data_IF_855363083559
#
_entry.id   IF_855363083559
#
_cell.length_a   1.000
_cell.length_b   1.000
_cell.length_c   1.000
_cell.angle_alpha   90.00
_cell.angle_beta   90.00
_cell.angle_gamma   90.00
#
_symmetry.space_group_name_H-M   'P 1'
#
loop_
_entity.id
_entity.type
_entity.pdbx_description
1 polymer ?
#
# COMPACT_ATOMS: atom_id res chain seq x y z
N UNK A 1 0.02 19.68 -19.60
CA UNK A 1 0.63 18.23 -19.06
C UNK A 1 1.91 19.19 -18.35
N UNK A 2 2.02 17.98 -17.40
CA UNK A 2 3.42 18.79 -16.36
C UNK A 2 3.73 17.55 -15.72
N UNK A 3 4.83 17.88 -15.28
CA UNK A 3 5.34 16.35 -14.53
C UNK A 3 4.58 15.85 -13.57
N UNK A 4 4.98 14.73 -12.82
CA UNK A 4 4.25 14.16 -11.94
C UNK A 4 4.95 13.92 -10.84
N UNK A 5 6.41 13.83 -10.84
CA UNK A 5 7.81 13.60 -10.22
C UNK A 5 8.98 14.34 -11.01
N UNK A 6 9.62 14.51 -9.83
CA UNK A 6 10.99 14.96 -10.82
C UNK A 6 11.53 13.36 -10.95
N UNK A 7 12.29 14.26 -11.93
CA UNK A 7 13.17 13.32 -13.14
C UNK A 7 14.58 13.62 -13.93
N UNK A 8 14.49 13.06 -14.82
CA UNK A 8 15.20 13.15 -16.26
C UNK A 8 15.10 12.50 -17.23
N UNK A 9 14.74 13.89 -18.20
CA UNK A 9 14.14 13.03 -20.06
C UNK A 9 14.99 12.34 -20.10
N UNK A 10 14.58 10.83 -20.25
CA UNK A 10 15.33 10.27 -21.42
C UNK A 10 15.03 10.33 -22.96
N UNK A 11 13.86 10.34 -23.36
CA UNK A 11 13.74 10.50 -24.32
C UNK A 11 12.62 11.23 -25.03
N UNK A 12 12.54 12.13 -26.14
CA UNK A 12 11.60 12.79 -26.50
C UNK A 12 11.63 12.96 -27.84
N UNK A 13 10.08 13.34 -28.27
CA UNK A 13 9.91 13.86 -30.13
C UNK A 13 8.70 14.33 -29.98
N UNK A 14 9.55 15.80 -30.64
CA UNK A 14 8.55 16.57 -31.14
C UNK A 14 7.19 16.18 -31.51
N UNK A 15 5.93 17.10 -31.75
CA UNK A 15 4.80 16.52 -32.80
C UNK A 15 5.35 16.93 -34.00
N UNK A 16 4.79 15.61 -35.29
CA UNK A 16 4.75 16.17 -36.59
C UNK A 16 3.93 16.37 -36.75
N UNK A 17 3.80 16.79 -38.47
CA UNK A 17 2.68 17.43 -38.82
C UNK A 17 1.97 16.23 -39.57
N UNK A 18 2.28 14.72 -39.65
CA UNK A 18 1.86 13.56 -40.43
C UNK A 18 0.67 13.32 -39.58
N UNK A 19 0.38 13.78 -38.35
CA UNK A 19 -0.83 13.22 -37.49
C UNK A 19 -1.89 12.42 -38.39
N UNK A 20 -2.42 12.74 -39.69
CA UNK A 20 -3.89 12.49 -40.23
C UNK A 20 -2.97 11.38 -41.01
N UNK A 21 -1.80 11.14 -41.10
CA UNK A 21 -1.19 9.97 -42.23
C UNK A 21 -1.03 8.34 -41.45
N UNK A 22 -0.74 7.77 -42.51
CA UNK A 22 -0.67 6.03 -41.54
C UNK A 22 0.93 6.17 -41.49
N UNK A 23 1.18 5.85 -40.31
CA UNK A 23 0.20 5.01 -39.29
C UNK A 23 0.00 5.82 -37.95
N UNK A 24 -0.09 7.01 -38.06
CA UNK A 24 -0.69 7.58 -36.65
C UNK A 24 -1.95 7.94 -37.12
N UNK A 25 -2.66 7.96 -38.30
CA UNK A 25 -3.96 8.04 -38.30
C UNK A 25 -4.41 6.17 -38.91
N UNK A 26 -4.96 5.18 -38.02
CA UNK A 26 -4.89 3.91 -38.04
C UNK A 26 -6.48 3.71 -39.22
N UNK A 27 -7.09 4.90 -38.96
CA UNK A 27 -8.62 5.02 -40.27
C UNK A 27 -7.93 5.97 -41.54
N UNK A 28 -7.09 5.92 -42.34
CA UNK A 28 -6.86 6.89 -42.78
C UNK A 28 -7.27 7.06 -44.30
N UNK A 29 -7.68 5.46 -44.32
CA UNK A 29 -8.58 5.07 -45.77
C UNK A 29 -9.72 5.69 -45.75
N UNK A 30 -10.37 6.16 -44.40
CA UNK A 30 -11.86 6.92 -44.63
C UNK A 30 -12.01 8.35 -44.42
N UNK A 31 -12.76 8.97 -45.19
CA UNK A 31 -13.12 10.31 -45.16
C UNK A 31 -13.34 11.22 -43.69
N UNK A 32 -12.43 11.90 -43.60
CA UNK A 32 -12.53 13.00 -42.47
C UNK A 32 -12.38 12.16 -41.30
N UNK A 33 -11.18 11.29 -41.65
CA UNK A 33 -10.31 10.78 -40.01
C UNK A 33 -9.45 11.50 -39.57
N UNK A 34 -9.49 11.85 -38.43
CA UNK A 34 -8.33 12.62 -37.94
C UNK A 34 -7.16 11.60 -37.04
N UNK A 35 -6.13 11.59 -36.95
CA UNK A 35 -5.27 10.38 -36.05
C UNK A 35 -4.82 11.36 -34.95
N UNK A 36 -4.30 10.33 -34.53
CA UNK A 36 -3.01 10.79 -33.25
C UNK A 36 -1.94 11.49 -33.27
N UNK A 37 -1.58 12.66 -32.70
CA UNK A 37 -0.27 13.28 -32.33
C UNK A 37 0.88 12.08 -31.77
N UNK A 38 1.80 12.57 -32.77
CA UNK A 38 2.76 11.59 -32.18
C UNK A 38 4.45 12.33 -31.50
N UNK A 39 3.86 13.34 -31.04
CA UNK A 39 4.99 14.04 -29.70
C UNK A 39 4.94 13.37 -28.25
N UNK A 40 5.85 13.03 -27.82
CA UNK A 40 6.06 12.39 -26.43
C UNK A 40 7.51 12.86 -25.65
N UNK A 41 7.38 12.59 -24.55
CA UNK A 41 7.80 12.74 -23.39
C UNK A 41 8.42 11.35 -22.98
N UNK A 42 9.23 10.83 -22.63
CA UNK A 42 9.52 9.78 -21.56
C UNK A 42 10.71 10.42 -20.30
N UNK A 43 10.26 9.80 -19.15
CA UNK A 43 11.24 10.74 -17.96
C UNK A 43 11.80 9.78 -16.72
N UNK A 44 12.57 9.41 -16.82
CA UNK A 44 13.11 8.43 -15.44
C UNK A 44 13.00 9.16 -13.85
N UNK A 45 12.29 8.76 -13.21
CA UNK A 45 12.35 8.69 -12.01
C UNK A 45 13.08 7.87 -11.16
N UNK A 46 13.72 8.38 -9.86
CA UNK A 46 14.50 7.98 -8.88
C UNK A 46 13.86 8.65 -7.65
N UNK A 47 13.65 7.32 -6.90
CA UNK A 47 12.62 8.41 -5.61
C UNK A 47 13.23 6.92 -4.39
N UNK A 48 12.84 7.32 -3.13
CA UNK A 48 13.08 6.71 -2.13
C UNK A 48 11.56 6.33 -1.55
N UNK A 49 11.43 4.88 -1.29
CA UNK A 49 9.96 4.62 -0.42
C UNK A 49 9.85 3.68 1.03
N UNK A 50 11.39 4.14 1.70
CA UNK A 50 11.88 3.42 2.57
C UNK A 50 13.31 3.73 2.70
N UNK A 51 13.89 2.83 3.28
CA UNK A 51 15.46 2.47 3.84
C UNK A 51 16.18 1.32 3.11
N UNK A 52 17.27 1.45 3.00
CA UNK A 52 18.38 0.52 2.31
C UNK A 52 18.00 0.61 0.90
N UNK A 53 18.74 -0.20 -0.27
CA UNK A 53 18.56 -0.56 -1.41
C UNK A 53 17.11 -1.01 -2.05
N UNK A 54 16.45 -1.72 -1.32
CA UNK A 54 15.39 -2.07 -1.62
C UNK A 54 14.26 -1.36 -1.08
N UNK A 55 14.19 0.04 -0.69
CA UNK A 55 13.54 1.38 -0.75
C UNK A 55 14.01 2.10 -1.44
N UNK A 56 14.59 1.86 -2.71
CA UNK A 56 15.28 2.97 -3.58
C UNK A 56 14.15 1.85 -4.99
N UNK A 57 13.59 2.80 -5.61
CA UNK A 57 13.18 2.62 -6.92
C UNK A 57 13.30 3.34 -8.17
N UNK A 58 13.29 2.66 -9.36
CA UNK A 58 13.93 3.70 -10.87
C UNK A 58 12.13 3.11 -11.03
N UNK A 59 11.15 4.78 -11.86
CA UNK A 59 10.14 4.36 -12.57
C UNK A 59 10.15 5.02 -14.09
N UNK A 60 9.82 4.76 -14.69
CA UNK A 60 9.43 5.69 -15.69
C UNK A 60 7.76 6.18 -15.98
N UNK A 61 7.52 7.60 -16.36
CA UNK A 61 6.31 8.32 -17.09
C UNK A 61 6.60 8.46 -18.48
N UNK A 62 5.71 8.15 -19.33
CA UNK A 62 5.18 8.33 -20.56
C UNK A 62 4.09 9.42 -20.85
N UNK A 63 4.16 10.37 -21.23
CA UNK A 63 3.46 11.22 -21.72
C UNK A 63 3.66 11.33 -23.37
N UNK A 64 2.37 10.38 -24.14
CA UNK A 64 1.96 10.14 -25.11
C UNK A 64 1.17 11.22 -26.16
N UNK A 65 1.22 11.15 -27.02
CA UNK A 65 -0.04 12.47 -28.12
C UNK A 65 -0.04 13.88 -27.44
N UNK A 66 1.63 14.51 -27.66
CA UNK A 66 1.54 15.41 -26.78
C UNK A 66 1.64 16.33 -28.20
N UNK A 67 0.75 17.79 -28.67
CA UNK A 67 0.83 18.36 -29.58
C UNK A 67 1.88 19.63 -29.81
N UNK A 68 2.33 19.89 -28.66
CA UNK A 68 3.95 20.31 -28.39
C UNK A 68 4.48 20.35 -27.30
N UNK A 69 6.07 19.91 -27.32
CA UNK A 69 6.69 20.05 -25.76
C UNK A 69 7.03 21.26 -25.18
N UNK A 70 6.92 21.71 -24.07
CA UNK A 70 7.15 22.54 -23.41
C UNK A 70 9.20 22.98 -23.87
N UNK A 71 9.67 24.24 -23.71
CA UNK A 71 10.74 24.79 -24.18
C UNK A 71 11.84 24.08 -23.18
N UNK A 72 11.49 24.53 -22.01
CA UNK A 72 12.14 23.25 -20.70
C UNK A 72 12.43 21.81 -20.76
N UNK A 73 12.10 21.09 -22.00
CA UNK A 73 12.29 19.64 -22.10
C UNK A 73 12.90 19.73 -23.05
N UNK A 74 14.04 19.10 -22.53
CA UNK A 74 15.39 18.56 -23.15
C UNK A 74 15.78 17.20 -22.81
N UNK A 75 16.40 15.80 -23.98
CA UNK A 75 16.93 15.14 -23.37
C UNK A 75 18.50 15.32 -22.29
N UNK A 76 18.87 14.62 -21.43
CA UNK A 76 19.10 14.59 -20.73
C UNK A 76 19.16 15.63 -19.63
N UNK A 77 18.04 16.45 -19.61
CA UNK A 77 18.07 17.79 -18.46
C UNK A 77 16.83 17.38 -17.44
N UNK A 78 17.30 17.72 -16.24
CA UNK A 78 16.41 17.46 -15.18
C UNK A 78 15.16 17.97 -15.57
N UNK A 79 13.59 17.46 -14.71
CA UNK A 79 12.60 18.24 -14.76
C UNK A 79 12.18 18.41 -12.69
N UNK A 80 11.42 19.04 -12.43
CA UNK A 80 10.77 19.06 -11.35
C UNK A 80 9.89 18.59 -11.08
N UNK A 81 8.80 18.23 -10.29
CA UNK A 81 7.53 17.76 -10.45
C UNK A 81 6.84 19.05 -10.44
N UNK A 82 5.64 18.97 -11.38
CA UNK A 82 4.68 20.19 -11.86
C UNK A 82 5.70 20.56 -12.89
N UNK A 83 6.86 20.78 -13.57
CA UNK A 83 7.34 21.76 -14.44
C UNK A 83 6.49 21.61 -15.67
N UNK A 84 6.16 22.13 -16.28
CA UNK A 84 5.56 22.13 -17.80
C UNK A 84 6.63 21.13 -18.56
N UNK A 85 5.63 20.17 -19.36
CA UNK A 85 5.88 19.24 -20.40
C UNK A 85 5.20 19.35 -21.64
N UNK A 86 4.53 19.72 -21.75
CA UNK A 86 3.75 19.92 -23.20
C UNK A 86 2.12 20.16 -23.03
N UNK A 87 1.64 20.29 -24.01
CA UNK A 87 0.12 20.68 -23.90
C UNK A 87 -0.37 18.98 -24.71
N UNK A 88 -1.81 19.03 -23.84
CA UNK A 88 -2.68 17.78 -24.49
C UNK A 88 -2.65 18.09 -26.24
N UNK A 89 -3.33 17.06 -26.64
CA UNK A 89 -4.11 16.73 -27.91
C UNK A 89 -4.99 16.21 -28.35
N UNK A 90 -4.87 15.94 -29.82
CA UNK A 90 -5.61 15.01 -30.17
C UNK A 90 -5.11 13.45 -29.95
N UNK A 91 -6.25 12.21 -30.14
CA UNK A 91 -6.09 10.90 -29.57
C UNK A 91 -6.89 10.52 -30.58
N UNK A 92 -6.60 9.78 -32.05
CA UNK A 92 -7.57 9.02 -33.05
C UNK A 92 -9.25 10.47 -33.10
N UNK A 93 -9.00 11.86 -33.17
CA UNK A 93 -9.69 12.72 -33.23
C UNK A 93 -10.32 13.84 -32.42
N UNK A 94 -9.95 12.81 -30.86
CA UNK A 94 -10.95 13.46 -29.76
C UNK A 94 -9.44 13.71 -28.77
N UNK A 95 -9.81 15.04 -28.12
CA UNK A 95 -9.26 15.40 -26.86
C UNK A 95 -9.12 14.76 -25.58
N UNK A 96 -7.72 14.19 -26.26
CA UNK A 96 -7.34 13.20 -25.41
C UNK A 96 -5.62 13.19 -25.08
N UNK A 97 -5.01 12.59 -24.03
CA UNK A 97 -3.80 11.98 -23.79
C UNK A 97 -3.64 10.48 -23.52
N UNK A 98 -2.41 10.33 -23.83
CA UNK A 98 -1.85 8.69 -23.13
C UNK A 98 -0.91 8.80 -22.31
N UNK A 99 -0.99 8.37 -20.51
CA UNK A 99 -0.04 8.08 -19.79
C UNK A 99 0.18 7.29 -19.32
N UNK A 100 1.29 6.57 -19.38
CA UNK A 100 1.45 5.47 -18.13
C UNK A 100 2.92 5.72 -17.47
N UNK A 101 2.83 5.17 -16.61
CA UNK A 101 4.04 4.33 -14.87
C UNK A 101 4.27 3.33 -16.15
N UNK A 102 5.19 2.69 -15.66
CA UNK A 102 5.90 1.56 -15.98
C UNK A 102 7.72 1.63 -15.11
N UNK A 103 8.32 0.46 -14.74
CA UNK A 103 9.47 0.18 -14.25
C UNK A 103 9.83 -1.35 -14.81
N UNK A 104 10.57 -2.17 -14.51
CA UNK A 104 11.05 -3.66 -14.48
C UNK A 104 10.30 -4.81 -13.01
N UNK A 105 10.40 -5.70 -13.73
CA UNK A 105 9.77 -6.85 -12.23
C UNK A 105 10.97 -6.35 -11.62
N UNK A 106 12.48 -5.79 -11.35
CA UNK A 106 12.74 -5.52 -9.94
C UNK A 106 12.45 -4.52 -9.73
N UNK A 107 11.97 -3.34 -9.82
CA UNK A 107 11.47 -2.02 -9.25
C UNK A 107 9.56 -2.32 -9.13
N UNK A 108 9.16 -3.12 -9.87
CA UNK A 108 7.71 -3.76 -9.42
C UNK A 108 7.93 -4.89 -7.65
N UNK A 109 8.93 -5.70 -7.89
CA UNK A 109 9.59 -6.47 -6.50
C UNK A 109 9.13 -5.29 -5.41
N UNK A 110 10.52 -4.41 -5.83
CA UNK A 110 10.57 -3.59 -4.68
C UNK A 110 9.71 -2.72 -3.97
N UNK A 111 8.50 -2.11 -5.05
CA UNK A 111 7.25 -1.81 -4.61
C UNK A 111 6.49 -2.38 -4.39
N UNK A 112 5.93 -3.77 -4.10
CA UNK A 112 5.48 -4.61 -4.05
C UNK A 112 5.85 -5.15 -3.04
N UNK A 113 6.93 -5.46 -2.69
CA UNK A 113 8.00 -6.46 -1.63
C UNK A 113 7.29 -7.89 -1.77
N UNK A 114 7.06 -7.98 -3.12
CA UNK A 114 6.60 -9.89 -3.91
C UNK A 114 6.89 -9.82 -4.78
N UNK A 115 7.02 -11.35 -5.17
CA UNK A 115 7.08 -11.91 -6.98
C UNK A 115 6.13 -12.15 -7.28
N UNK A 116 5.04 -13.07 -6.43
CA UNK A 116 4.01 -13.84 -6.47
C UNK A 116 2.76 -12.53 -6.05
N UNK A 117 1.31 -13.57 -6.25
CA UNK A 117 0.17 -12.75 -5.66
C UNK A 117 -0.13 -13.04 -4.28
N UNK A 118 0.81 -13.84 -3.74
CA UNK A 118 0.40 -14.41 -1.99
C UNK A 118 1.51 -13.68 -1.56
N UNK A 119 1.01 -13.08 -0.43
CA UNK A 119 2.38 -12.90 0.72
C UNK A 119 3.12 -14.29 1.17
N UNK A 120 4.50 -14.21 2.02
CA UNK A 120 5.02 -15.04 2.52
C UNK A 120 4.36 -14.61 4.13
N UNK A 121 3.29 -15.64 4.16
CA UNK A 121 2.62 -15.82 6.17
C UNK A 121 3.48 -16.71 6.42
N UNK A 122 4.65 -17.23 6.45
CA UNK A 122 5.49 -17.77 7.42
C UNK A 122 6.60 -16.73 8.37
N UNK A 123 6.46 -15.34 7.81
CA UNK A 123 7.29 -14.34 8.87
C UNK A 123 6.64 -13.11 8.43
N UNK A 124 7.07 -12.57 9.81
CA UNK A 124 7.01 -10.71 9.18
C UNK A 124 6.94 -10.45 7.95
N UNK A 125 6.59 -9.40 7.86
CA UNK A 125 6.27 -8.28 6.31
C UNK A 125 8.16 -7.88 6.25
N UNK A 126 8.13 -7.21 5.22
CA UNK A 126 9.28 -6.44 4.91
C UNK A 126 9.30 -5.17 6.31
N UNK A 127 10.62 -4.81 6.60
CA UNK A 127 10.89 -3.59 7.51
C UNK A 127 11.29 -2.24 6.73
N UNK A 128 11.74 -2.40 5.67
CA UNK A 128 12.55 -1.22 4.91
C UNK A 128 11.45 -0.33 4.00
N UNK A 129 10.39 -0.75 3.67
CA UNK A 129 9.57 0.12 3.17
C UNK A 129 8.12 -0.34 3.68
N UNK A 130 7.47 0.25 4.59
CA UNK A 130 6.50 0.11 5.40
C UNK A 130 5.34 1.25 5.33
N UNK A 131 4.32 1.24 4.44
CA UNK A 131 3.33 1.82 3.80
C UNK A 131 1.92 1.26 4.23
N UNK A 132 0.81 2.14 4.29
CA UNK A 132 -0.67 1.85 4.28
C UNK A 132 -0.85 1.13 5.16
N UNK A 133 -2.06 0.20 4.97
CA UNK A 133 -2.70 -0.84 5.55
C UNK A 133 -1.82 -1.47 6.39
N UNK A 134 -1.87 -1.75 7.72
CA UNK A 134 -0.97 -3.39 8.03
C UNK A 134 -2.40 -4.19 8.79
N UNK A 135 -1.37 -5.30 8.40
CA UNK A 135 -2.03 -6.67 7.33
C UNK A 135 -1.93 -7.82 8.14
N UNK A 136 -2.49 -8.43 8.64
CA UNK A 136 -2.35 -9.41 9.88
C UNK A 136 -2.55 -10.95 9.30
N UNK A 137 -1.66 -12.17 9.68
CA UNK A 137 -2.36 -13.17 9.23
C UNK A 137 -2.52 -13.93 10.66
N UNK A 138 -3.58 -14.32 10.71
CA UNK A 138 -4.68 -15.00 12.52
C UNK A 138 -4.31 -16.61 11.79
N UNK A 139 -3.00 -17.31 12.50
CA UNK A 139 -3.27 -18.94 11.80
C UNK A 139 -4.62 -19.48 12.56
N UNK A 140 -4.85 -20.81 12.22
CA UNK A 140 -6.11 -21.54 12.84
C UNK A 140 -5.43 -21.56 14.60
N UNK A 141 -6.52 -22.13 15.38
CA UNK A 141 -6.84 -22.08 16.69
C UNK A 141 -5.87 -20.57 17.33
N UNK A 142 -6.61 -19.39 16.90
CA UNK A 142 -6.29 -18.03 17.07
C UNK A 142 -7.35 -18.07 18.37
N UNK A 143 -6.99 -17.68 19.32
CA UNK A 143 -8.51 -17.43 20.70
C UNK A 143 -8.49 -15.82 20.89
N UNK A 144 -10.16 -15.95 20.81
CA UNK A 144 -10.44 -14.42 20.95
C UNK A 144 -11.07 -14.57 22.35
N UNK A 145 -11.14 -13.05 22.86
CA UNK A 145 -11.89 -13.29 24.38
C UNK A 145 -12.88 -12.61 24.41
N UNK A 146 -13.42 -11.81 25.84
CA UNK A 146 -14.44 -11.07 25.43
C UNK A 146 -13.87 -9.55 25.73
N UNK A 147 -12.66 -9.51 26.32
CA UNK A 147 -12.09 -8.34 26.54
C UNK A 147 -10.29 -7.99 26.62
N UNK A 148 -9.58 -7.29 26.41
CA UNK A 148 -8.07 -7.06 26.64
C UNK A 148 -8.10 -7.20 28.50
N UNK A 149 -6.96 -8.28 28.64
CA UNK A 149 -6.26 -8.02 30.24
C UNK A 149 -6.34 -6.76 30.88
N UNK A 150 -6.03 -6.92 32.24
CA UNK A 150 -6.20 -5.51 32.81
C UNK A 150 -4.86 -5.14 32.86
N UNK A 151 -4.26 -3.84 32.98
CA UNK A 151 -2.81 -3.41 33.03
C UNK A 151 -1.95 -3.95 31.97
N UNK A 152 -2.41 -4.15 30.52
CA UNK A 152 -1.97 -4.32 29.27
C UNK A 152 -1.10 -5.60 29.58
N UNK A 153 -1.08 -6.53 30.30
CA UNK A 153 -0.66 -7.91 30.74
C UNK A 153 -1.07 -9.32 29.55
N UNK A 154 -0.28 -9.86 29.69
CA UNK A 154 0.39 -11.29 28.43
C UNK A 154 -1.15 -12.42 29.40
N UNK A 155 -1.10 -11.98 30.34
CA UNK A 155 -1.74 -13.19 31.33
C UNK A 155 -3.87 -13.26 31.04
N UNK A 156 -4.40 -14.34 30.09
CA UNK A 156 -5.66 -14.38 29.64
C UNK A 156 -6.50 -15.17 31.05
N UNK A 157 -5.82 -15.43 32.20
CA UNK A 157 -6.67 -15.54 32.67
C UNK A 157 -7.90 -15.26 33.85
N UNK A 158 -9.01 -15.44 34.04
CA UNK A 158 -9.94 -14.98 34.23
C UNK A 158 -10.65 -14.05 33.10
N UNK A 159 -10.15 -14.28 31.93
CA UNK A 159 -11.33 -13.88 30.04
C UNK A 159 -11.73 -14.90 30.05
N UNK A 160 -13.14 -14.41 29.10
CA UNK A 160 -14.06 -15.80 28.57
C UNK A 160 -13.69 -15.42 27.36
N UNK A 161 -12.88 -16.79 27.23
CA UNK A 161 -12.88 -17.54 25.77
C UNK A 161 -14.21 -17.41 24.90
N UNK A 162 -14.31 -16.31 23.67
CA UNK A 162 -15.39 -16.38 22.80
C UNK A 162 -15.89 -17.29 21.81
N UNK A 163 -14.53 -17.47 21.51
CA UNK A 163 -14.32 -18.34 20.50
C UNK A 163 -13.13 -18.92 19.61
N UNK A 164 -12.37 -19.51 18.77
CA UNK A 164 -11.52 -20.20 18.61
C UNK A 164 -11.63 -20.36 16.81
N UNK A 165 -10.65 -19.71 16.44
CA UNK A 165 -10.48 -20.02 15.09
C UNK A 165 -10.25 -21.44 14.50
N UNK A 166 -11.03 -22.36 13.85
CA UNK A 166 -10.55 -23.52 12.86
C UNK A 166 -9.63 -22.87 11.63
N UNK A 167 -9.63 -22.06 11.14
CA UNK A 167 -9.20 -21.64 9.69
C UNK A 167 -8.28 -20.18 10.00
N UNK A 168 -7.57 -20.33 9.27
CA UNK A 168 -6.82 -18.90 9.28
C UNK A 168 -7.80 -17.45 8.55
N UNK A 169 -7.53 -16.20 9.36
CA UNK A 169 -8.49 -15.08 9.84
C UNK A 169 -7.13 -13.98 9.29
N UNK A 170 -7.98 -13.26 8.13
CA UNK A 170 -6.93 -12.12 7.71
C UNK A 170 -7.18 -10.75 8.22
N UNK A 171 -6.55 -9.76 9.22
CA UNK A 171 -6.96 -8.70 9.38
C UNK A 171 -6.12 -7.96 8.80
N UNK A 172 -6.96 -6.65 8.70
CA UNK A 172 -6.36 -5.16 8.23
C UNK A 172 -6.69 -4.26 8.82
N UNK A 173 -5.48 -3.16 9.74
CA UNK A 173 -5.43 -2.31 10.46
C UNK A 173 -5.14 -0.92 9.45
N UNK A 174 -6.66 -0.32 9.39
CA UNK A 174 -6.27 1.01 8.61
C UNK A 174 -6.08 2.22 9.39
N UNK A 175 -5.51 3.22 10.23
CA UNK A 175 -4.89 4.73 10.65
C UNK A 175 -5.51 5.68 9.50
N UNK A 176 -6.13 6.13 9.50
CA UNK A 176 -6.55 7.25 8.39
C UNK A 176 -7.59 8.25 9.67
N UNK A 177 -7.29 9.39 9.49
CA UNK A 177 -7.78 10.48 10.11
C UNK A 177 -8.19 10.60 11.69
N UNK A 178 -7.71 10.07 12.18
CA UNK A 178 -7.37 10.10 13.86
C UNK A 178 -7.93 8.62 13.76
N UNK A 179 -8.59 7.71 13.10
CA UNK A 179 -9.33 6.91 13.56
C UNK A 179 -8.82 5.34 12.98
N UNK A 180 -9.00 4.34 13.81
CA UNK A 180 -8.04 2.89 13.45
C UNK A 180 -9.57 2.33 13.13
N UNK A 181 -9.60 1.63 12.09
CA UNK A 181 -10.52 1.02 11.05
C UNK A 181 -9.76 -0.81 11.04
N UNK A 182 -10.61 -1.71 11.82
CA UNK A 182 -9.97 -3.33 11.54
C UNK A 182 -11.34 -3.63 11.18
N UNK A 183 -10.34 -4.63 9.19
CA UNK A 183 -11.33 -5.24 8.82
C UNK A 183 -10.69 -6.56 9.21
N UNK A 184 -11.91 -7.64 9.24
CA UNK A 184 -11.43 -9.08 8.93
C UNK A 184 -12.03 -9.97 7.86
N UNK A 185 -11.21 -11.16 7.16
CA UNK A 185 -11.68 -11.36 6.30
C UNK A 185 -11.08 -12.97 6.01
N UNK A 186 -12.02 -13.60 5.27
CA UNK A 186 -11.74 -15.13 5.16
C UNK A 186 -11.44 -15.86 3.84
N UNK A 187 -10.89 -16.65 3.55
CA UNK A 187 -10.15 -17.08 2.48
C UNK A 187 -11.76 -17.40 1.75
N UNK A 188 -12.20 -17.54 1.08
CA UNK A 188 -13.14 -18.36 0.05
C UNK A 188 -13.22 -19.52 -0.40
N UNK A 189 -13.62 -20.85 0.05
CA UNK A 189 -13.38 -21.83 -0.48
C UNK A 189 -13.42 -22.25 -1.58
N UNK A 190 -14.29 -20.94 -2.41
CA UNK A 190 -15.47 -21.84 -4.38
C UNK A 190 -14.29 -20.84 -5.12
N UNK A 191 -13.52 -19.58 -4.84
CA UNK A 191 -13.32 -18.67 -5.51
C UNK A 191 -11.68 -18.52 -5.22
N UNK A 192 -11.13 -18.94 -5.92
CA UNK A 192 -9.52 -18.63 -5.72
C UNK A 192 -9.36 -16.49 -6.09
N UNK A 193 -8.51 -16.42 -4.72
CA UNK A 193 -8.00 -15.39 -4.95
C UNK A 193 -9.01 -14.67 -4.28
N UNK A 194 -10.25 -15.05 -3.73
CA UNK A 194 -11.15 -13.88 -3.32
C UNK A 194 -11.37 -14.20 -1.55
N UNK A 195 -11.69 -13.16 -1.03
CA UNK A 195 -11.21 -12.92 0.53
C UNK A 195 -12.81 -12.57 1.14
N UNK A 196 -13.67 -13.46 1.77
CA UNK A 196 -15.13 -12.87 2.04
C UNK A 196 -14.79 -11.78 3.82
N UNK A 197 -15.63 -10.86 3.46
CA UNK A 197 -15.89 -9.44 4.70
C UNK A 197 -16.36 -10.66 6.00
N UNK A 198 -15.86 -10.44 7.12
CA UNK A 198 -16.12 -11.35 8.36
C UNK A 198 -17.03 -9.80 9.00
N UNK A 199 -18.32 -9.63 9.40
CA UNK A 199 -18.87 -9.05 10.28
C UNK A 199 -18.83 -7.33 9.19
N UNK A 200 -19.13 -6.26 9.51
CA UNK A 200 -18.84 -4.95 9.71
C UNK A 200 -17.44 -4.22 9.89
N UNK A 201 -17.08 -3.76 9.67
CA UNK A 201 -15.61 -3.02 9.78
C UNK A 201 -16.02 -2.45 11.20
N UNK A 202 -14.89 -3.12 11.83
CA UNK A 202 -14.51 -2.31 13.83
C UNK A 202 -13.86 -0.65 13.36
N UNK A 203 -14.71 0.64 13.78
CA UNK A 203 -14.40 1.77 13.70
C UNK A 203 -14.07 1.95 15.34
N UNK A 204 -12.42 2.34 15.82
CA UNK A 204 -12.42 2.66 16.70
C UNK A 204 -12.94 1.99 18.29
N UNK A 205 -13.08 0.38 18.01
CA UNK A 205 -13.04 -0.45 18.64
C UNK A 205 -12.60 -0.83 20.22
N UNK A 206 -10.96 -0.06 20.08
CA UNK A 206 -10.22 -0.37 21.35
C UNK A 206 -10.12 1.60 21.43
N UNK A 207 -10.72 2.16 21.55
CA UNK A 207 -10.90 3.08 21.65
C UNK A 207 -10.57 4.81 20.88
N UNK A 208 -11.43 5.72 21.42
CA UNK A 208 -11.86 7.03 20.21
C UNK A 208 -10.70 7.60 19.90
N UNK A 209 -10.69 8.34 18.76
CA UNK A 209 -9.49 9.14 18.25
C UNK A 209 -8.32 8.12 18.16
N UNK A 210 -8.14 6.86 18.34
CA UNK A 210 -7.26 5.51 18.15
C UNK A 210 -6.00 6.41 17.53
N UNK A 211 -5.73 6.96 16.53
CA UNK A 211 -4.65 7.48 15.90
C UNK A 211 -4.00 8.42 15.95
N UNK A 212 -4.66 9.48 16.62
CA UNK A 212 -4.05 10.57 17.29
C UNK A 212 -3.56 10.28 19.58
N UNK A 213 -4.53 9.54 19.69
CA UNK A 213 -4.01 8.66 20.94
C UNK A 213 -2.87 7.67 21.39
N UNK A 214 -2.63 7.76 19.76
CA UNK A 214 -1.08 6.35 19.98
C UNK A 214 -0.61 6.33 20.78
N UNK A 215 0.09 8.10 20.71
CA UNK A 215 1.17 8.52 21.92
C UNK A 215 0.92 8.46 23.32
N UNK A 216 -0.17 8.48 23.60
CA UNK A 216 -0.92 8.67 25.15
C UNK A 216 -1.04 7.01 25.41
N UNK A 217 -1.14 6.74 24.52
CA UNK A 217 -1.55 4.56 24.89
C UNK A 217 -0.51 3.89 24.44
N UNK A 218 1.02 4.61 24.26
CA UNK A 218 2.10 4.34 24.18
C UNK A 218 2.78 4.47 25.61
N UNK A 219 2.66 5.76 25.73
CA UNK A 219 3.35 6.13 27.35
C UNK A 219 2.71 5.84 28.48
N UNK A 220 1.42 5.11 28.29
CA UNK A 220 0.54 4.67 29.42
C UNK A 220 0.89 3.09 29.08
N UNK A 221 0.69 2.34 28.35
CA UNK A 221 0.86 0.55 27.96
C UNK A 221 2.27 0.00 28.37
N UNK A 222 3.19 1.05 27.06
CA UNK A 222 5.05 0.71 27.10
C UNK A 222 5.74 1.51 27.81
N UNK A 223 5.66 1.63 29.03
CA UNK A 223 6.32 2.41 30.15
C UNK A 223 7.90 2.73 29.85
N UNK A 224 8.04 0.77 30.11
CA UNK A 224 10.07 1.01 29.89
C UNK A 224 10.28 1.47 28.22
N UNK A 225 8.99 1.18 26.89
CA UNK A 225 10.09 1.40 25.70
C UNK A 225 9.01 2.14 24.96
N UNK A 226 8.11 3.53 25.16
CA UNK A 226 7.42 4.02 24.68
C UNK A 226 7.37 4.19 23.24
N UNK A 227 8.90 4.48 22.42
CA UNK A 227 8.92 4.39 21.27
C UNK A 227 8.78 3.45 20.56
N UNK A 228 9.13 2.07 21.14
CA UNK A 228 8.89 1.01 20.43
C UNK A 228 7.01 0.33 20.75
N UNK A 229 6.95 0.87 21.97
CA UNK A 229 5.27 0.64 22.02
C UNK A 229 4.71 1.76 20.70
N UNK A 230 4.86 2.61 20.68
CA UNK A 230 4.17 3.25 19.61
C UNK A 230 4.24 2.86 18.39
N UNK A 231 5.09 1.85 17.81
CA UNK A 231 5.88 1.21 16.63
C UNK A 231 4.55 -0.43 16.78
N UNK A 232 5.01 -0.29 17.97
CA UNK A 232 3.99 -2.14 18.31
C UNK A 232 2.31 -1.76 17.70
N UNK A 233 2.13 -0.44 18.68
CA UNK A 233 0.57 0.15 17.88
C UNK A 233 0.29 0.38 16.75
N UNK A 234 1.14 1.12 15.86
CA UNK A 234 0.89 1.06 14.51
C UNK A 234 1.09 0.09 13.37
N UNK A 235 2.05 -1.06 13.89
CA UNK A 235 2.44 -1.46 12.77
C UNK A 235 2.34 -3.05 13.31
N UNK A 236 1.85 -3.43 14.70
CA UNK A 236 1.59 -4.57 15.11
C UNK A 236 3.44 -5.11 15.41
N UNK A 237 3.86 -4.50 15.41
CA UNK A 237 5.35 -5.33 15.91
C UNK A 237 5.94 -3.94 15.93
N UNK A 238 7.68 -3.77 16.03
CA UNK A 238 8.18 -3.10 15.91
C UNK A 238 9.21 -3.01 14.35
N UNK A 239 9.30 -2.08 13.77
CA UNK A 239 10.25 -2.02 12.81
C UNK A 239 11.42 -1.73 12.76
N UNK A 240 12.02 -0.77 13.64
CA UNK A 240 13.13 -0.27 13.90
C UNK A 240 14.35 -0.95 14.95
N UNK A 241 13.82 -2.04 14.53
CA UNK A 241 14.77 -3.23 15.46
C UNK A 241 16.40 -2.81 15.69
N UNK A 242 16.86 -1.73 15.55
CA UNK A 242 18.10 -1.35 15.43
C UNK A 242 18.31 -0.53 16.48
N UNK A 243 17.20 0.21 17.05
CA UNK A 243 17.55 1.37 17.41
C UNK A 243 16.24 0.96 18.82
N UNK A 244 15.05 0.91 18.18
CA UNK A 244 14.43 0.51 19.15
C UNK A 244 14.07 -1.22 19.76
N UNK A 245 13.74 -1.27 21.21
CA UNK A 245 13.83 -2.66 21.72
C UNK A 245 12.38 -2.34 22.62
N UNK A 246 11.48 -3.58 22.94
CA UNK A 246 10.08 -3.56 23.16
C UNK A 246 10.40 -3.76 24.13
N UNK A 247 10.44 -3.65 25.28
CA UNK A 247 10.05 -3.87 27.06
C UNK A 247 8.56 -4.16 27.70
N UNK A 248 8.71 -5.20 28.22
CA UNK A 248 9.16 -6.21 27.64
C UNK A 248 9.04 -7.00 26.75
N UNK A 249 9.87 -7.79 26.21
CA UNK A 249 10.13 -8.06 24.68
C UNK A 249 8.51 -8.76 24.10
N UNK A 250 8.09 -9.65 25.34
CA UNK A 250 6.97 -9.87 24.73
C UNK A 250 4.87 -9.52 25.21
N UNK A 251 5.68 -7.65 25.38
CA UNK A 251 4.57 -6.86 25.78
C UNK A 251 3.49 -7.03 24.23
N UNK A 252 1.89 -6.68 24.96
CA UNK A 252 0.89 -7.24 24.09
C UNK A 252 0.63 -6.55 22.96
N UNK A 253 0.01 -6.74 21.90
CA UNK A 253 -1.12 -5.69 21.59
C UNK A 253 -2.66 -6.22 21.25
N UNK A 254 -3.51 -5.58 22.57
CA UNK A 254 -4.56 -5.96 22.69
C UNK A 254 -5.66 -5.49 21.33
N UNK A 255 -6.21 -6.09 20.53
CA UNK A 255 -7.13 -5.26 19.79
C UNK A 255 -8.59 -5.96 19.27
N UNK A 256 -9.17 -5.26 19.07
CA UNK A 256 -10.65 -5.81 18.60
C UNK A 256 -10.69 -6.18 17.13
N UNK A 257 -11.26 -7.85 16.97
CA UNK A 257 -10.80 -8.46 15.96
C UNK A 257 -12.05 -9.17 15.47
N UNK A 258 -12.89 -9.28 14.33
CA UNK A 258 -14.10 -9.86 14.00
C UNK A 258 -13.90 -11.49 14.06
N UNK A 259 -14.74 -12.18 14.12
CA UNK A 259 -14.25 -13.79 13.86
C UNK A 259 -16.03 -13.82 13.30
N UNK A 260 -15.90 -15.41 12.80
CA UNK A 260 -17.27 -15.86 11.76
C UNK A 260 -18.62 -15.65 13.12
N UNK A 261 -19.33 -14.77 13.00
CA UNK A 261 -20.62 -14.65 13.99
C UNK A 261 -20.30 -13.73 14.99
N UNK A 262 -19.10 -12.86 15.03
CA UNK A 262 -18.87 -12.33 16.06
C UNK A 262 -17.67 -10.93 16.23
N UNK A 263 -17.55 -10.74 17.56
CA UNK A 263 -16.01 -10.15 17.25
C UNK A 263 -15.30 -10.51 18.85
N UNK A 264 -14.21 -10.17 18.95
CA UNK A 264 -13.35 -10.75 20.41
C UNK A 264 -12.26 -9.75 20.11
N UNK A 265 -11.42 -9.85 21.42
CA UNK A 265 -10.17 -9.24 21.77
C UNK A 265 -8.89 -10.20 21.34
N UNK A 266 -8.10 -9.96 20.76
CA UNK A 266 -6.83 -10.74 20.36
C UNK A 266 -5.69 -10.13 20.28
N UNK A 267 -4.47 -10.91 21.18
CA UNK A 267 -3.54 -10.10 20.83
C UNK A 267 -2.52 -10.25 19.58
N UNK A 268 -2.64 -9.11 18.92
CA UNK A 268 -1.51 -8.93 17.46
C UNK A 268 0.00 -9.34 18.06
N UNK A 269 0.41 -9.36 18.75
CA UNK A 269 1.84 -9.00 18.60
C UNK A 269 2.07 -10.59 19.01
N UNK A 270 1.13 -11.47 19.45
CA UNK A 270 1.59 -13.09 19.48
C UNK A 270 2.66 -13.43 18.59
N UNK A 271 3.57 -14.17 19.03
CA UNK A 271 4.34 -14.52 17.42
C UNK A 271 3.86 -15.40 17.06
N UNK A 272 2.98 -16.41 17.13
CA UNK A 272 2.34 -17.57 16.03
C UNK A 272 1.57 -16.14 14.45
N UNK A 273 1.28 -14.85 15.08
CA UNK A 273 0.38 -13.97 14.47
C UNK A 273 1.81 -13.26 13.47
N UNK A 274 1.52 -13.41 12.10
CA UNK A 274 2.42 -12.54 11.09
C UNK A 274 1.58 -11.23 10.60
N UNK A 275 2.25 -10.15 11.30
CA UNK A 275 2.77 -8.16 10.58
C UNK A 275 3.07 -8.06 9.47
N UNK A 276 2.54 -8.51 8.45
CA UNK A 276 2.10 -7.61 7.04
C UNK A 276 2.09 -6.54 6.78
N UNK A 277 3.34 -6.29 5.57
CA UNK A 277 2.86 -4.87 4.90
C UNK A 277 2.25 -5.03 3.15
N UNK A 278 1.76 -4.25 2.99
CA UNK A 278 1.66 -4.12 1.19
C UNK A 278 1.49 -2.62 1.28
N UNK A 279 2.54 -2.35 0.05
CA UNK A 279 2.84 -0.81 -0.56
C UNK A 279 1.36 -0.59 -1.50
N UNK A 280 1.10 -1.39 -2.50
CA UNK A 280 -0.07 -0.32 -3.00
C UNK A 280 -0.73 -1.72 -3.55
N UNK A 281 -2.32 -1.87 -3.43
CA UNK A 281 -3.14 -2.67 -4.08
C UNK A 281 -3.83 -2.08 -5.33
N UNK A 282 -2.90 -2.46 -6.55
CA UNK A 282 -3.01 -1.73 -7.73
C UNK A 282 -4.34 -1.98 -8.58
N UNK A 283 -4.87 -3.35 -7.81
CA UNK A 283 -6.43 -3.57 -8.41
C UNK A 283 -7.48 -3.02 -6.84
N UNK A 284 -8.37 -2.56 -7.79
CA UNK A 284 -9.53 -2.18 -6.17
C UNK A 284 -10.23 -3.47 -5.45
N UNK A 285 -8.93 -4.28 -6.07
CA UNK A 285 -10.11 -5.82 -5.62
C UNK A 285 -8.55 -6.13 -3.53
N UNK A 286 -9.25 -5.89 -3.02
CA UNK A 286 -8.86 -6.74 -1.41
C UNK A 286 -7.62 -7.40 -1.85
N UNK A 287 -5.94 -6.92 -1.34
CA UNK A 287 -4.93 -7.52 -1.81
C UNK A 287 -5.10 -9.28 -1.93
N UNK A 288 -4.35 -9.85 -2.44
CA UNK A 288 -4.37 -11.14 -2.56
C UNK A 288 -3.41 -11.36 -1.35
N UNK A 289 -3.71 -12.09 -0.59
CA UNK A 289 -3.05 -12.51 0.85
C UNK A 289 -2.70 -13.98 0.74
#
# INVERSE_FOLDING_TARGET
MRAIADGTVVSLRKSSDKRDLAPFNINADKPNTKGSNDGYVLIKHETEIGSGDEGKVAFYSLYMHLKSLAETVKAGDKVYRKDPIGLPCMVDGVNAFHFQIFCDDDNISKLTGRKTGELDISKNGRTDAVYGDIHFYLPPQTKFYDKAPADNSISTTGLSELYTSNVPLYASMTLAQGKCTMVTRQKNTQTDGKYDLLGEPLVNADGDDYEYNLYKTAMRNYKESPSAGFELLRFGRVINTDHETLVPADAPLWMTVNYPGGKGVINLADSSIKSLVTLISLTGRAGRW
#
